data_IF_869286100600
#
_entry.id   IF_869286100600
#
_cell.length_a   1.000
_cell.length_b   1.000
_cell.length_c   1.000
_cell.angle_alpha   90.00
_cell.angle_beta   90.00
_cell.angle_gamma   90.00
#
_symmetry.space_group_name_H-M   'P 1'
#
loop_
_entity.id
_entity.type
_entity.pdbx_description
1 polymer ?
#
# COMPACT_ATOMS: atom_id res chain seq x y z
N UNK A 1 10.54 -13.14 17.05
CA UNK A 1 9.53 -12.68 16.50
C UNK A 1 9.71 -11.54 15.20
N UNK A 2 9.85 -11.32 14.30
CA UNK A 2 9.68 -10.45 12.93
C UNK A 2 8.91 -10.22 12.49
N UNK A 3 8.67 -8.96 12.07
CA UNK A 3 7.66 -8.08 11.36
C UNK A 3 7.98 -7.81 9.83
N UNK A 4 7.48 -8.22 8.89
CA UNK A 4 7.37 -7.95 7.52
C UNK A 4 6.80 -6.66 7.20
N UNK A 5 7.34 -5.73 6.56
CA UNK A 5 6.18 -4.74 5.66
C UNK A 5 6.17 -4.52 4.46
N UNK A 6 5.90 -5.03 3.93
CA UNK A 6 4.87 -5.47 2.47
C UNK A 6 4.84 -3.96 2.43
N UNK A 7 5.61 -3.42 0.97
CA UNK A 7 5.42 -2.04 0.54
C UNK A 7 5.17 -2.12 -1.01
N UNK A 8 4.40 -1.55 -1.46
CA UNK A 8 4.38 -0.51 -3.11
C UNK A 8 4.16 0.77 -2.94
N UNK A 9 4.03 0.95 -4.15
CA UNK A 9 4.33 2.56 -4.76
C UNK A 9 3.01 3.19 -5.85
N UNK A 10 2.52 4.44 -5.15
CA UNK A 10 1.10 4.86 -5.98
C UNK A 10 1.84 6.26 -6.20
N UNK A 11 1.15 6.96 -7.58
CA UNK A 11 1.16 8.18 -7.70
C UNK A 11 2.13 9.14 -8.58
N UNK A 12 3.11 8.07 -9.06
CA UNK A 12 4.40 8.57 -10.03
C UNK A 12 3.67 9.31 -11.25
N UNK A 13 2.34 8.94 -11.54
CA UNK A 13 1.73 10.00 -12.54
C UNK A 13 1.12 11.29 -11.73
N UNK A 14 1.59 12.05 -11.59
CA UNK A 14 1.75 13.35 -10.78
C UNK A 14 0.80 13.81 -11.21
N UNK A 15 0.61 13.74 -12.39
CA UNK A 15 -0.99 14.52 -13.16
C UNK A 15 -2.39 14.17 -12.75
N UNK A 16 -2.21 12.60 -12.49
CA UNK A 16 -4.08 11.82 -11.86
C UNK A 16 -4.14 11.71 -10.67
N UNK A 17 -2.95 11.75 -9.63
CA UNK A 17 -3.35 11.49 -8.04
C UNK A 17 -2.54 12.63 -7.15
N UNK A 18 -3.09 12.78 -6.08
CA UNK A 18 -3.11 13.93 -5.31
C UNK A 18 -2.18 13.87 -4.52
N UNK A 19 -1.52 13.14 -4.33
CA UNK A 19 -0.09 12.31 -3.71
C UNK A 19 0.36 10.95 -3.94
N UNK A 20 1.79 11.15 -3.92
CA UNK A 20 2.88 10.28 -4.37
C UNK A 20 2.89 9.54 -3.03
N UNK A 21 2.32 8.21 -2.90
CA UNK A 21 2.30 7.36 -1.27
C UNK A 21 2.86 6.19 -1.44
N UNK A 22 4.14 6.66 -0.82
CA UNK A 22 5.30 4.88 -0.75
C UNK A 22 4.58 4.19 0.79
N UNK A 23 4.65 2.93 0.61
CA UNK A 23 4.36 1.88 1.90
C UNK A 23 3.28 1.16 2.20
N UNK A 24 2.60 0.62 2.72
CA UNK A 24 1.42 -0.95 2.81
C UNK A 24 1.35 -0.79 4.43
N UNK A 25 1.69 -2.45 4.32
CA UNK A 25 1.06 -2.58 6.02
C UNK A 25 2.56 -3.52 6.55
N UNK A 26 2.55 -3.85 7.93
CA UNK A 26 3.31 -4.67 8.69
C UNK A 26 2.47 -5.47 8.89
N UNK A 27 3.14 -6.78 9.36
CA UNK A 27 2.59 -8.18 9.88
C UNK A 27 3.68 -8.74 10.43
N UNK A 28 3.22 -9.56 11.46
CA UNK A 28 3.94 -10.12 12.12
C UNK A 28 4.54 -11.94 11.08
N UNK A 29 5.23 -12.56 11.34
CA UNK A 29 6.16 -13.41 10.65
C UNK A 29 4.97 -14.74 10.64
N UNK A 30 4.42 -15.23 12.25
CA UNK A 30 3.69 -15.79 12.44
C UNK A 30 2.31 -16.05 11.94
N UNK A 31 1.58 -14.67 11.36
CA UNK A 31 0.61 -14.33 11.10
C UNK A 31 0.47 -14.18 9.65
N UNK A 32 1.79 -14.44 8.65
CA UNK A 32 1.61 -14.34 7.75
C UNK A 32 0.70 -15.09 6.55
N UNK A 33 0.80 -16.21 6.92
CA UNK A 33 0.61 -17.44 6.09
C UNK A 33 -0.53 -17.90 6.43
N UNK A 34 -1.58 -17.82 7.75
CA UNK A 34 -2.81 -17.54 7.92
C UNK A 34 -3.37 -16.56 7.31
N UNK A 35 -2.58 -15.27 7.13
CA UNK A 35 -3.34 -14.12 5.98
C UNK A 35 -3.53 -14.17 4.71
N UNK A 36 -2.51 -15.17 4.32
CA UNK A 36 -2.17 -15.49 2.38
C UNK A 36 -3.15 -16.15 2.20
N UNK A 37 -3.34 -17.04 3.11
CA UNK A 37 -4.38 -18.12 3.27
C UNK A 37 -6.28 -17.84 3.09
N UNK A 38 -6.51 -16.55 4.03
CA UNK A 38 -7.52 -16.13 4.49
C UNK A 38 -7.80 -15.38 2.73
N UNK A 39 -6.64 -14.16 2.41
CA UNK A 39 -7.02 -13.46 1.08
C UNK A 39 -7.12 -14.45 -0.58
N UNK A 40 -6.58 -15.64 -0.13
CA UNK A 40 -7.14 -16.44 -1.44
C UNK A 40 -8.02 -16.89 -1.28
N UNK A 41 -8.91 -17.03 0.15
CA UNK A 41 -10.37 -17.26 0.39
C UNK A 41 -11.32 -16.31 0.22
N UNK A 42 -11.11 -15.48 0.35
CA UNK A 42 -11.67 -14.16 0.26
C UNK A 42 -11.71 -14.03 -1.09
N UNK A 43 -10.82 -14.61 -2.21
CA UNK A 43 -10.43 -13.74 -3.85
C UNK A 43 -11.74 -15.05 -3.93
N UNK A 44 -11.91 -16.35 -3.79
CA UNK A 44 -12.33 -17.44 -4.20
C UNK A 44 -14.24 -17.18 -3.64
N UNK A 45 -14.22 -16.21 -2.57
CA UNK A 45 -15.60 -15.93 -1.89
C UNK A 45 -16.11 -14.83 -2.67
N UNK A 46 -15.31 -14.10 -3.56
CA UNK A 46 -15.68 -12.75 -4.12
C UNK A 46 -16.03 -13.20 -5.40
N UNK A 47 -15.24 -13.58 -6.31
CA UNK A 47 -14.77 -13.87 -7.39
C UNK A 47 -15.13 -15.14 -8.21
N UNK A 48 -15.32 -16.25 -7.43
CA UNK A 48 -15.44 -17.61 -7.54
C UNK A 48 -14.26 -17.86 -8.48
N UNK A 49 -13.57 -18.11 -8.99
CA UNK A 49 -12.10 -18.04 -9.21
C UNK A 49 -10.77 -17.34 -8.44
N UNK A 50 -9.42 -17.69 -8.85
CA UNK A 50 -8.12 -16.92 -8.59
C UNK A 50 -8.04 -15.91 -9.99
N UNK A 51 -7.75 -14.70 -9.77
CA UNK A 51 -7.44 -13.81 -10.67
C UNK A 51 -6.53 -14.25 -11.83
N UNK A 52 -5.42 -15.02 -10.90
CA UNK A 52 -4.09 -15.36 -11.35
C UNK A 52 -4.44 -16.28 -12.64
N UNK A 53 -5.44 -16.91 -12.15
CA UNK A 53 -5.77 -18.14 -13.59
C UNK A 53 -6.62 -17.33 -14.66
N UNK A 54 -6.61 -15.86 -14.38
CA UNK A 54 -7.34 -15.26 -15.64
C UNK A 54 -6.07 -13.94 -16.12
N UNK A 55 -5.17 -14.25 -15.61
CA UNK A 55 -3.96 -12.90 -16.02
C UNK A 55 -4.30 -11.76 -15.24
N UNK A 56 -4.80 -11.81 -14.25
CA UNK A 56 -5.15 -10.85 -13.61
C UNK A 56 -5.24 -10.73 -11.98
N UNK A 57 -4.56 -9.64 -11.58
CA UNK A 57 -4.49 -9.69 -9.94
C UNK A 57 -5.13 -8.44 -9.43
N UNK A 58 -4.90 -8.67 -7.99
CA UNK A 58 -5.53 -8.09 -6.91
C UNK A 58 -4.93 -6.33 -6.73
N UNK A 59 -5.44 -5.22 -7.67
CA UNK A 59 -4.80 -4.10 -7.53
C UNK A 59 -5.86 -3.18 -7.29
N UNK A 60 -5.72 -1.80 -6.53
CA UNK A 60 -6.61 -0.68 -5.79
C UNK A 60 -7.26 0.07 -7.21
N UNK A 61 -6.44 0.00 -8.48
CA UNK A 61 -6.69 0.89 -9.51
C UNK A 61 -8.05 0.19 -10.27
N UNK A 62 -8.00 -1.54 -10.06
CA UNK A 62 -8.64 -2.65 -10.42
C UNK A 62 -9.92 -2.87 -9.75
N UNK A 63 -9.62 -2.41 -8.48
CA UNK A 63 -10.80 -3.16 -7.63
C UNK A 63 -11.63 -1.88 -7.28
N UNK A 64 -10.78 -0.58 -7.07
CA UNK A 64 -11.77 0.63 -6.50
C UNK A 64 -11.66 1.87 -7.92
N UNK A 65 -11.93 1.74 -9.04
CA UNK A 65 -12.24 1.88 -10.51
C UNK A 65 -13.36 3.18 -10.28
N UNK A 66 -13.72 3.87 -10.96
CA UNK A 66 -14.98 4.63 -10.66
C UNK A 66 -16.12 3.60 -11.21
N UNK A 67 -15.58 3.01 -12.40
CA UNK A 67 -17.11 2.02 -13.41
C UNK A 67 -17.34 1.11 -12.20
N UNK A 68 -16.27 0.30 -11.18
CA UNK A 68 -16.75 -0.66 -10.09
C UNK A 68 -17.43 0.17 -9.22
N UNK A 69 -17.27 1.23 -8.70
CA UNK A 69 -18.40 2.02 -7.81
C UNK A 69 -19.53 2.07 -8.56
N UNK A 70 -19.62 2.28 -9.52
CA UNK A 70 -20.98 2.88 -10.71
C UNK A 70 -21.60 1.53 -11.15
N UNK A 71 -21.07 0.40 -11.28
CA UNK A 71 -21.69 -1.00 -11.25
C UNK A 71 -22.25 -2.02 -10.19
N UNK A 72 -21.50 -1.31 -9.38
CA UNK A 72 -20.79 -2.72 -8.17
C UNK A 72 -22.72 -1.87 -7.15
N UNK A 73 -22.71 -0.55 -7.37
CA UNK A 73 -24.03 -0.67 -6.34
C UNK A 73 -25.54 -0.42 -7.15
N UNK A 74 -24.98 -1.05 -8.44
CA UNK A 74 -26.59 -0.81 -8.82
C UNK A 74 -27.25 -2.24 -9.18
N UNK A 75 -28.69 -2.33 -9.22
CA UNK A 75 -29.63 -3.50 -8.91
C UNK A 75 -28.92 -4.51 -10.13
N UNK A 76 -29.37 -5.43 -10.55
CA UNK A 76 -29.83 -6.36 -8.68
C UNK A 76 -28.12 -6.55 -8.13
N UNK A 77 -28.70 -6.80 -6.80
CA UNK A 77 -27.83 -7.23 -6.30
C UNK A 77 -27.78 -8.93 -5.92
N UNK A 78 -26.67 -9.39 -6.57
CA UNK A 78 -26.31 -10.69 -6.91
C UNK A 78 -26.60 -11.73 -5.64
N UNK A 79 -27.09 -12.59 -5.58
CA UNK A 79 -26.58 -13.91 -4.48
C UNK A 79 -25.04 -14.56 -4.84
N UNK A 80 -24.46 -15.41 -3.68
CA UNK A 80 -22.91 -15.13 -3.71
C UNK A 80 -22.84 -16.59 -5.20
N UNK A 81 -23.58 -17.66 -5.18
CA UNK A 81 -23.59 -18.41 -6.42
C UNK A 81 -23.80 -17.68 -7.77
N UNK A 82 -24.83 -17.08 -8.36
CA UNK A 82 -25.02 -15.63 -9.44
C UNK A 82 -23.53 -14.75 -9.60
N UNK A 83 -23.32 -14.01 -8.44
CA UNK A 83 -22.21 -13.46 -8.87
C UNK A 83 -20.74 -14.36 -8.72
N UNK A 84 -21.11 -15.29 -8.64
CA UNK A 84 -19.36 -16.23 -8.98
C UNK A 84 -19.24 -16.51 -10.40
N UNK A 85 -20.57 -16.88 -10.82
CA UNK A 85 -20.73 -17.26 -12.30
C UNK A 85 -20.29 -16.03 -12.85
N UNK A 86 -21.59 -14.82 -12.78
CA UNK A 86 -21.29 -14.06 -13.60
C UNK A 86 -19.69 -13.45 -13.86
N UNK A 87 -18.70 -13.44 -12.91
CA UNK A 87 -17.34 -12.75 -12.46
C UNK A 87 -16.39 -14.21 -12.87
N UNK A 88 -16.68 -15.04 -13.23
CA UNK A 88 -15.98 -16.24 -13.89
C UNK A 88 -15.67 -16.11 -15.52
N UNK A 89 -17.46 -15.59 -15.64
CA UNK A 89 -17.84 -15.24 -17.71
C UNK A 89 -17.06 -14.07 -17.54
N UNK A 90 -17.27 -12.95 -17.03
CA UNK A 90 -16.32 -11.73 -17.03
C UNK A 90 -14.89 -11.70 -17.42
N UNK A 91 -14.59 -12.58 -16.70
CA UNK A 91 -12.58 -13.05 -16.30
C UNK A 91 -12.50 -13.59 -17.78
N UNK A 92 -13.13 -14.96 -18.16
CA UNK A 92 -13.46 -15.49 -19.43
C UNK A 92 -13.53 -14.62 -20.42
N UNK A 93 -14.25 -13.51 -20.94
CA UNK A 93 -14.39 -12.32 -21.74
C UNK A 93 -13.40 -11.95 -22.03
N UNK A 94 -12.47 -11.22 -20.82
CA UNK A 94 -11.29 -10.76 -21.04
C UNK A 94 -10.10 -11.17 -21.28
N UNK A 95 -10.12 -12.61 -21.00
CA UNK A 95 -9.26 -13.64 -22.02
C UNK A 95 -9.06 -13.75 -23.48
N UNK A 96 -10.57 -13.64 -23.92
CA UNK A 96 -11.24 -13.67 -25.27
C UNK A 96 -11.19 -12.49 -26.10
N UNK A 97 -11.06 -11.27 -25.41
CA UNK A 97 -11.12 -9.99 -25.72
C UNK A 97 -12.26 -9.53 -25.99
N UNK A 98 -13.46 -10.28 -25.58
CA UNK A 98 -14.76 -10.10 -25.70
C UNK A 98 -15.25 -8.92 -24.80
N UNK A 99 -15.87 -7.87 -25.55
CA UNK A 99 -16.62 -6.93 -24.24
C UNK A 99 -17.71 -7.66 -23.56
N UNK A 100 -17.76 -7.05 -22.26
CA UNK A 100 -18.32 -7.82 -20.93
C UNK A 100 -20.15 -7.50 -21.64
N UNK A 101 -20.92 -8.11 -20.52
CA UNK A 101 -22.64 -7.76 -20.86
C UNK A 101 -22.73 -7.01 -19.07
N UNK A 102 -23.68 -6.03 -19.48
CA UNK A 102 -24.39 -5.10 -18.10
C UNK A 102 -23.82 -5.82 -16.97
N UNK A 103 -24.46 -7.26 -16.72
CA UNK A 103 -24.83 -7.97 -15.76
C UNK A 103 -23.27 -8.92 -15.27
N UNK A 104 -22.79 -9.04 -16.10
CA UNK A 104 -21.32 -9.35 -15.82
C UNK A 104 -20.58 -8.28 -15.10
N UNK A 105 -20.63 -7.10 -15.50
CA UNK A 105 -19.84 -5.80 -15.12
C UNK A 105 -20.66 -5.14 -13.34
N UNK A 106 -21.93 -5.44 -13.71
CA UNK A 106 -22.56 -5.40 -12.00
C UNK A 106 -21.64 -6.28 -11.61
N UNK A 107 -21.65 -7.56 -11.26
CA UNK A 107 -21.40 -8.24 -10.56
C UNK A 107 -20.26 -8.51 -10.41
N UNK A 108 -19.06 -8.18 -11.43
CA UNK A 108 -17.53 -8.23 -11.12
C UNK A 108 -17.46 -6.75 -10.35
N UNK A 109 -18.36 -5.76 -10.30
CA UNK A 109 -18.03 -3.92 -9.47
C UNK A 109 -18.70 -4.66 -7.70
N UNK A 110 -19.94 -5.61 -8.01
CA UNK A 110 -20.15 -6.07 -6.75
C UNK A 110 -19.09 -6.91 -5.71
N UNK A 111 -18.32 -7.71 -6.83
CA UNK A 111 -17.35 -8.63 -5.93
C UNK A 111 -15.33 -7.94 -5.82
N UNK A 112 -15.76 -6.82 -6.76
CA UNK A 112 -14.66 -6.35 -6.74
C UNK A 112 -14.53 -5.00 -4.81
N UNK A 113 -15.84 -4.34 -5.29
CA UNK A 113 -15.62 -3.58 -3.58
C UNK A 113 -16.04 -4.21 -2.42
N UNK A 114 -16.74 -6.16 -2.25
CA UNK A 114 -16.73 -7.09 -1.31
C UNK A 114 -14.94 -7.12 -1.26
N UNK A 115 -14.28 -7.78 -2.07
CA UNK A 115 -12.57 -8.08 -2.24
C UNK A 115 -12.16 -6.53 -1.17
N UNK A 116 -12.54 -5.66 -1.92
CA UNK A 116 -11.44 -4.42 -1.06
C UNK A 116 -11.86 -4.35 0.25
N UNK A 117 -12.80 -4.44 0.70
CA UNK A 117 -13.83 -4.41 1.79
C UNK A 117 -13.45 -5.62 3.20
N UNK A 118 -13.05 -6.93 2.44
CA UNK A 118 -12.50 -8.09 2.82
C UNK A 118 -11.14 -7.88 3.30
N UNK A 119 -10.66 -6.87 2.35
CA UNK A 119 -8.75 -6.94 2.72
C UNK A 119 -8.63 -6.21 4.30
N UNK A 120 -9.39 -5.24 3.87
CA UNK A 120 -9.70 -4.17 5.17
C UNK A 120 -9.67 -5.16 6.71
N UNK A 121 -10.69 -6.27 6.51
CA UNK A 121 -11.06 -6.94 7.79
C UNK A 121 -10.27 -7.49 7.60
N UNK A 122 -9.09 -8.39 6.64
CA UNK A 122 -8.29 -9.29 6.91
C UNK A 122 -7.48 -8.82 7.54
N UNK A 123 -6.49 -7.69 7.23
CA UNK A 123 -5.49 -6.52 7.68
C UNK A 123 -5.86 -6.31 9.31
N UNK A 124 -7.75 -6.04 9.53
CA UNK A 124 -7.67 -5.99 11.10
C UNK A 124 -7.75 -6.91 12.31
N UNK A 125 -8.04 -8.11 11.25
CA UNK A 125 -8.43 -9.70 12.28
C UNK A 125 -7.09 -10.14 12.37
N UNK A 126 -5.63 -10.14 11.56
CA UNK A 126 -4.07 -10.52 11.86
C UNK A 126 -3.86 -9.34 12.10
N UNK A 127 -4.14 -8.60 12.60
CA UNK A 127 -3.30 -7.53 13.24
C UNK A 127 -2.34 -6.66 12.40
N UNK A 128 -2.46 -6.60 11.25
CA UNK A 128 -1.60 -5.35 10.44
C UNK A 128 -1.56 -3.84 10.59
N UNK A 129 -0.34 -3.69 10.71
CA UNK A 129 -0.34 -2.11 11.02
C UNK A 129 -0.01 -1.29 9.69
N UNK A 130 -0.38 0.10 9.29
CA UNK A 130 -0.01 0.69 8.13
C UNK A 130 0.88 1.43 8.56
N UNK A 131 2.02 1.48 7.44
CA UNK A 131 2.70 2.52 7.70
C UNK A 131 3.23 2.93 6.17
N UNK A 132 2.93 4.39 5.93
CA UNK A 132 3.34 5.28 4.56
C UNK A 132 3.61 6.21 4.95
N UNK A 133 3.95 7.12 3.89
CA UNK A 133 4.53 8.24 3.46
C UNK A 133 3.62 8.86 2.58
N UNK A 134 2.81 10.23 2.43
CA UNK A 134 2.45 10.76 1.31
C UNK A 134 3.51 11.97 0.88
N UNK A 135 3.45 12.25 -0.03
CA UNK A 135 4.29 13.35 -0.65
C UNK A 135 3.38 14.29 -1.75
N UNK A 136 2.60 15.52 -0.93
CA UNK A 136 1.84 16.53 -2.06
C UNK A 136 2.22 16.68 -3.61
N UNK A 137 1.45 16.78 -4.37
CA UNK A 137 1.18 16.62 -6.08
C UNK A 137 2.15 18.01 -5.96
N UNK A 138 3.35 17.26 -6.57
CA UNK A 138 4.38 18.94 -7.29
C UNK A 138 5.78 18.86 -6.53
N UNK A 139 5.47 17.95 -5.43
CA UNK A 139 6.74 18.10 -4.46
C UNK A 139 7.85 16.91 -4.83
N UNK A 140 7.32 16.14 -5.73
CA UNK A 140 8.21 15.08 -6.25
C UNK A 140 9.40 15.65 -7.11
N UNK A 141 8.91 16.49 -7.74
CA UNK A 141 10.31 16.87 -8.43
C UNK A 141 11.14 18.08 -8.03
N UNK A 142 13.05 17.82 -8.27
CA UNK A 142 13.32 18.66 -7.92
C UNK A 142 13.34 20.11 -8.57
N UNK A 143 13.33 21.50 -7.80
CA UNK A 143 13.36 22.72 -8.53
C UNK A 143 14.49 23.22 -9.87
N UNK A 144 14.15 23.27 -10.60
CA UNK A 144 15.00 23.32 -11.74
C UNK A 144 15.83 24.17 -11.30
N UNK A 145 17.33 23.48 -11.49
CA UNK A 145 18.80 24.78 -11.26
C UNK A 145 19.21 24.60 -9.71
N UNK A 146 18.46 24.03 -8.71
CA UNK A 146 18.81 23.09 -7.35
C UNK A 146 19.89 21.82 -7.50
N UNK A 147 20.90 21.69 -6.77
CA UNK A 147 21.50 20.65 -6.88
C UNK A 147 20.62 19.10 -6.58
N UNK A 148 21.15 18.27 -7.43
CA UNK A 148 19.98 17.03 -6.84
C UNK A 148 20.47 16.77 -5.28
N UNK A 149 19.72 16.54 -4.37
CA UNK A 149 19.93 16.18 -3.05
C UNK A 149 20.96 15.18 -3.09
N UNK A 150 21.85 15.49 -1.64
CA UNK A 150 22.95 14.29 -1.84
C UNK A 150 22.06 13.08 -1.83
N UNK A 151 23.14 12.44 -2.43
CA UNK A 151 22.75 10.66 -2.85
C UNK A 151 22.27 9.77 -1.64
N UNK A 152 21.54 9.96 -0.63
CA UNK A 152 21.54 9.33 0.62
C UNK A 152 20.02 9.44 0.68
N UNK A 153 19.16 8.20 0.88
CA UNK A 153 17.85 7.97 0.89
C UNK A 153 17.47 9.00 0.40
N UNK A 154 15.98 8.79 -0.27
CA UNK A 154 14.51 10.31 -0.40
C UNK A 154 14.24 10.01 1.21
N UNK A 155 13.86 11.63 1.39
CA UNK A 155 13.42 11.90 2.47
C UNK A 155 11.99 11.35 3.22
N UNK A 156 11.06 10.70 2.05
CA UNK A 156 10.39 9.67 2.37
C UNK A 156 9.95 8.46 2.85
N UNK A 157 11.42 8.03 1.98
CA UNK A 157 11.96 6.64 2.23
C UNK A 157 12.26 6.54 3.88
N UNK A 158 13.14 7.46 4.19
CA UNK A 158 13.83 7.90 5.44
C UNK A 158 12.65 8.16 7.00
N UNK A 159 11.70 8.86 6.44
CA UNK A 159 10.35 8.98 6.90
C UNK A 159 9.55 7.85 7.53
N UNK A 160 9.49 6.47 6.37
CA UNK A 160 9.12 5.76 6.47
C UNK A 160 9.81 4.18 7.66
N UNK A 161 11.21 4.30 7.18
CA UNK A 161 12.09 3.59 8.16
C UNK A 161 11.87 4.15 9.34
N UNK A 162 11.90 5.43 10.01
CA UNK A 162 11.62 5.78 10.82
C UNK A 162 10.93 5.37 11.98
N UNK A 163 9.64 5.47 11.14
CA UNK A 163 8.23 5.05 11.99
C UNK A 163 7.99 3.68 11.86
N UNK A 164 8.46 2.71 10.90
CA UNK A 164 8.73 1.42 11.10
C UNK A 164 9.78 1.23 12.19
N UNK A 165 11.20 1.65 12.51
CA UNK A 165 12.16 1.41 13.29
C UNK A 165 11.80 1.85 14.52
N UNK A 166 10.95 3.01 15.31
CA UNK A 166 10.29 3.10 16.42
C UNK A 166 8.90 2.34 17.03
N UNK A 167 8.22 1.55 16.03
CA UNK A 167 7.54 0.84 16.24
C UNK A 167 7.90 -0.72 16.44
N UNK A 168 8.97 -0.97 16.26
CA UNK A 168 10.23 -2.51 16.13
C UNK A 168 10.70 -2.08 17.26
N UNK A 169 11.36 -1.11 17.73
CA UNK A 169 12.09 -0.55 18.87
C UNK A 169 11.60 -0.85 20.29
N UNK A 170 9.84 -0.36 19.84
CA UNK A 170 9.03 -0.43 21.28
C UNK A 170 9.05 -1.72 21.46
N UNK A 171 8.92 -3.28 20.31
CA UNK A 171 8.19 -4.38 20.38
C UNK A 171 9.43 -5.40 20.73
N UNK A 172 10.79 -4.57 20.63
CA UNK A 172 12.07 -5.31 21.06
C UNK A 172 12.06 -6.29 19.46
N UNK A 173 11.77 -6.27 18.37
CA UNK A 173 11.54 -7.08 17.30
C UNK A 173 12.24 -6.71 15.78
N UNK A 174 12.45 -7.46 15.67
CA UNK A 174 13.49 -7.01 13.83
C UNK A 174 12.34 -6.87 13.17
N UNK A 175 12.73 -6.23 11.71
CA UNK A 175 11.77 -5.94 10.52
C UNK A 175 12.69 -6.18 9.52
N UNK A 176 11.72 -6.59 8.53
CA UNK A 176 12.01 -6.68 6.76
C UNK A 176 11.28 -6.19 6.11
N UNK A 177 11.93 -5.51 4.98
CA UNK A 177 11.40 -5.26 3.88
C UNK A 177 10.69 -5.58 2.86
N UNK A 178 8.97 -6.23 2.21
CA UNK A 178 9.57 -6.59 0.75
C UNK A 178 8.71 -5.60 0.00
N UNK A 179 9.33 -5.53 -0.90
CA UNK A 179 8.93 -4.49 -2.04
C UNK A 179 8.25 -5.42 -3.44
N UNK A 180 7.54 -4.90 -3.99
CA UNK A 180 7.35 -4.63 -5.60
C UNK A 180 8.91 -4.68 -6.26
N UNK A 181 9.12 -5.09 -7.22
CA UNK A 181 9.84 -5.20 -8.09
C UNK A 181 9.56 -4.64 -9.59
N UNK A 182 10.14 -3.48 -9.72
CA UNK A 182 9.79 -2.73 -10.63
C UNK A 182 10.77 -2.91 -11.96
N UNK A 183 12.16 -2.47 -11.86
CA UNK A 183 13.21 -2.72 -12.83
C UNK A 183 14.20 -2.64 -11.95
N UNK A 184 15.01 -3.85 -12.68
CA UNK A 184 16.28 -4.61 -12.07
C UNK A 184 17.07 -2.98 -11.68
N UNK A 185 17.46 -2.14 -12.73
CA UNK A 185 18.59 -1.13 -12.64
C UNK A 185 18.19 0.00 -11.25
N UNK A 186 16.59 -0.20 -11.57
CA UNK A 186 16.19 0.61 -10.27
C UNK A 186 15.94 0.03 -9.04
N UNK A 187 16.14 -1.18 -9.07
CA UNK A 187 15.82 -1.96 -7.67
C UNK A 187 17.50 -2.00 -6.96
N UNK A 188 18.55 -1.86 -7.78
CA UNK A 188 19.68 -1.99 -7.48
C UNK A 188 20.32 -0.52 -7.10
N UNK A 189 19.65 0.93 -7.62
CA UNK A 189 20.01 1.85 -7.28
C UNK A 189 19.31 2.04 -5.78
N UNK A 190 18.27 1.70 -5.96
CA UNK A 190 17.54 1.74 -4.46
C UNK A 190 18.51 0.61 -3.45
N UNK A 191 18.54 -0.07 -3.65
CA UNK A 191 19.43 -1.04 -2.78
C UNK A 191 20.62 -0.34 -2.05
N UNK A 192 21.50 -0.02 -3.06
CA UNK A 192 22.45 0.88 -3.21
C UNK A 192 22.38 2.27 -1.88
N UNK A 193 21.36 2.87 -2.29
CA UNK A 193 20.94 3.98 -1.67
C UNK A 193 20.70 3.78 -0.36
N UNK A 194 19.76 2.53 0.41
CA UNK A 194 19.68 1.88 1.37
C UNK A 194 20.69 1.69 2.18
N UNK A 195 21.53 0.56 1.76
CA UNK A 195 22.87 0.61 1.83
C UNK A 195 23.97 1.80 2.42
N UNK A 196 24.02 2.72 1.62
CA UNK A 196 24.62 4.16 2.18
C UNK A 196 24.00 4.68 3.60
N UNK A 197 22.44 4.69 3.31
CA UNK A 197 22.04 5.16 4.33
C UNK A 197 22.36 4.54 5.35
N UNK A 198 22.19 3.08 5.59
CA UNK A 198 22.44 1.91 6.59
C UNK A 198 23.70 2.23 7.16
N UNK A 199 24.82 2.26 6.69
CA UNK A 199 26.33 2.72 6.87
C UNK A 199 26.96 3.79 7.14
N UNK A 200 26.53 4.70 5.98
CA UNK A 200 27.08 6.54 6.26
C UNK A 200 26.60 7.06 6.88
N UNK A 201 25.31 7.10 7.75
CA UNK A 201 24.28 8.14 8.48
C UNK A 201 24.63 7.27 9.99
N UNK A 202 24.29 8.20 11.14
CA UNK A 202 24.09 7.75 12.11
C UNK A 202 22.68 7.13 12.38
N UNK A 203 21.50 7.78 11.70
CA UNK A 203 20.48 7.20 12.15
C UNK A 203 20.45 6.01 11.31
N UNK A 204 20.85 6.16 10.30
CA UNK A 204 20.77 4.83 9.20
C UNK A 204 21.30 3.70 10.28
N UNK A 205 22.63 3.60 10.71
CA UNK A 205 23.39 3.49 11.98
C UNK A 205 22.69 2.68 13.05
N UNK A 206 21.83 3.17 13.61
CA UNK A 206 20.92 2.80 14.35
C UNK A 206 19.91 2.21 14.47
N UNK A 207 19.63 2.98 13.12
CA UNK A 207 17.99 2.11 12.36
C UNK A 207 18.56 0.46 11.62
N UNK A 208 19.91 -0.23 11.60
CA UNK A 208 20.04 -1.27 11.15
C UNK A 208 19.93 -2.36 12.58
N UNK A 209 20.03 -1.71 13.75
CA UNK A 209 19.50 -2.75 14.88
C UNK A 209 18.12 -3.47 15.25
N UNK A 210 17.54 -2.81 14.05
CA UNK A 210 15.81 -3.31 14.04
C UNK A 210 15.39 -3.31 13.00
N UNK A 211 15.95 -2.82 11.69
CA UNK A 211 15.65 -2.94 10.21
C UNK A 211 16.90 -4.22 9.31
N UNK A 212 16.14 -5.32 8.28
CA UNK A 212 17.07 -5.36 8.40
C UNK A 212 17.44 -4.76 6.72
N UNK A 213 18.76 -4.52 6.69
CA UNK A 213 19.53 -3.58 6.30
C UNK A 213 19.63 -3.61 4.35
N UNK A 214 18.77 -4.62 3.67
CA UNK A 214 18.32 -4.94 2.53
C UNK A 214 16.85 -5.18 2.55
N UNK A 215 16.45 -4.46 1.24
CA UNK A 215 15.12 -4.97 1.00
C UNK A 215 15.12 -6.57 0.30
N UNK A 216 13.90 -6.91 0.33
CA UNK A 216 13.33 -8.37 -0.66
C UNK A 216 12.37 -7.67 -1.76
N UNK A 217 12.96 -8.07 -2.94
CA UNK A 217 12.01 -7.71 -3.90
C UNK A 217 11.30 -9.15 -4.61
N UNK A 218 9.82 -9.19 -4.91
CA UNK A 218 9.20 -10.03 -5.36
C UNK A 218 8.45 -9.67 -6.18
N UNK A 219 8.14 -10.50 -7.18
CA UNK A 219 7.22 -10.19 -8.66
C UNK A 219 5.68 -10.19 -7.93
N UNK A 220 4.90 -9.16 -7.81
CA UNK A 220 3.67 -8.51 -7.35
C UNK A 220 2.78 -9.89 -7.89
N UNK A 221 2.71 -10.14 -9.01
CA UNK A 221 1.38 -11.33 -9.91
C UNK A 221 1.95 -12.44 -8.57
N UNK A 222 3.24 -13.04 -8.19
CA UNK A 222 3.37 -13.94 -7.67
C UNK A 222 3.14 -14.02 -5.82
N UNK A 223 3.03 -12.53 -5.53
CA UNK A 223 3.25 -12.00 -3.88
C UNK A 223 1.46 -11.47 -3.57
N UNK A 224 0.77 -12.18 -3.31
CA UNK A 224 -0.17 -11.42 -2.42
C UNK A 224 0.04 -10.51 -1.52
N UNK A 225 0.93 -10.44 -0.71
CA UNK A 225 0.98 -9.31 0.53
C UNK A 225 1.17 -7.81 -0.97
N UNK A 226 2.27 -8.20 -1.41
CA UNK A 226 2.35 -6.86 -1.98
C UNK A 226 1.38 -5.93 -2.93
N UNK A 227 0.23 -7.24 -3.59
CA UNK A 227 -1.01 -6.77 -3.89
C UNK A 227 -2.22 -6.39 -3.27
N UNK A 228 -2.12 -6.89 -2.05
CA UNK A 228 -2.79 -5.57 -0.67
C UNK A 228 -2.37 -4.76 -0.06
N UNK A 229 -0.88 -4.48 -0.22
CA UNK A 229 -0.02 -3.41 -0.19
C UNK A 229 -0.38 -2.03 -1.11
N UNK A 230 -0.59 -2.40 -2.34
CA UNK A 230 -1.28 -1.95 -3.41
C UNK A 230 -2.33 -1.31 -3.22
N UNK A 231 -3.11 -2.24 -2.87
CA UNK A 231 -4.89 -1.64 -2.81
C UNK A 231 -4.65 -0.59 -1.81
N UNK A 232 -4.12 -0.60 -0.29
CA UNK A 232 -4.44 -0.35 1.03
C UNK A 232 -3.11 1.51 0.58
N UNK A 233 -2.28 1.39 -0.29
CA UNK A 233 -1.87 2.84 -0.87
C UNK A 233 -2.71 3.79 -1.44
N UNK A 234 -3.20 2.68 -2.57
CA UNK A 234 -4.23 3.43 -3.30
C UNK A 234 -5.35 3.89 -3.03
N UNK A 235 -6.56 3.42 -1.61
CA UNK A 235 -7.04 3.94 -0.48
C UNK A 235 -6.37 5.08 0.15
N UNK A 236 -5.01 4.54 0.55
CA UNK A 236 -4.58 6.26 1.02
C UNK A 236 -4.48 7.46 0.08
N UNK A 237 -3.85 7.33 -1.26
CA UNK A 237 -3.48 8.12 -2.37
C UNK A 237 -5.32 9.32 -2.31
N UNK A 238 -6.38 8.26 -2.41
CA UNK A 238 -7.20 8.91 -2.77
C UNK A 238 -8.44 9.02 -1.56
N UNK A 239 -8.69 8.35 -0.78
CA UNK A 239 -9.54 8.38 0.40
C UNK A 239 -9.02 8.71 1.91
N UNK A 240 -7.72 9.08 1.97
CA UNK A 240 -7.43 9.45 3.77
C UNK A 240 -6.97 10.61 3.37
N UNK A 241 -7.05 11.39 4.73
CA UNK A 241 -6.31 12.81 4.70
C UNK A 241 -6.54 12.91 6.09
N UNK A 242 -5.19 13.56 6.56
CA UNK A 242 -4.71 13.84 7.62
C UNK A 242 -5.12 15.41 7.98
N UNK A 243 -5.67 15.98 8.67
CA UNK A 243 -6.07 16.63 9.33
C UNK A 243 -5.03 17.83 9.02
N UNK A 244 -5.13 18.91 8.68
CA UNK A 244 -4.02 20.19 8.29
C UNK A 244 -2.94 19.97 7.62
N UNK A 245 -2.68 18.74 7.51
CA UNK A 245 -1.32 17.55 6.41
C UNK A 245 -1.79 17.69 5.02
N UNK A 246 -2.98 17.12 4.97
CA UNK A 246 -3.11 16.81 3.63
C UNK A 246 -4.56 17.10 3.28
N UNK A 247 -4.58 18.52 2.34
CA UNK A 247 -5.94 18.82 1.54
C UNK A 247 -5.79 18.97 0.57
N UNK A 248 -5.45 17.79 -0.27
CA UNK A 248 -5.70 17.98 -1.81
C UNK A 248 -6.99 16.68 -1.90
N UNK A 249 -7.36 17.04 -2.70
CA UNK A 249 -8.90 16.71 -3.23
C UNK A 249 -9.04 14.83 -2.82
N UNK A 250 -10.39 14.45 -2.79
CA UNK A 250 -10.27 13.25 -2.34
C UNK A 250 -11.22 12.55 -3.50
N UNK A 251 -11.66 11.02 -3.28
CA UNK A 251 -12.63 10.25 -4.31
C UNK A 251 -13.45 10.41 -2.52
N UNK A 252 -14.88 10.78 -2.85
CA UNK A 252 -15.83 10.70 -1.93
C UNK A 252 -15.78 9.01 -1.23
N UNK A 253 -15.60 8.25 -2.67
CA UNK A 253 -16.72 7.32 -2.34
C UNK A 253 -15.41 6.18 -1.98
N UNK A 254 -14.49 6.46 -2.08
CA UNK A 254 -12.95 6.11 -1.15
C UNK A 254 -13.12 6.33 0.04
N UNK A 255 -13.39 7.65 0.40
CA UNK A 255 -12.84 8.50 1.43
C UNK A 255 -14.13 8.22 2.80
N UNK A 256 -15.42 8.20 2.33
CA UNK A 256 -16.56 7.38 3.19
C UNK A 256 -16.24 6.07 3.43
N UNK A 257 -15.93 5.27 2.92
CA UNK A 257 -15.75 3.46 2.75
C UNK A 257 -14.86 3.46 3.50
N UNK A 258 -13.72 3.86 3.42
CA UNK A 258 -12.16 3.44 3.63
C UNK A 258 -11.10 4.20 4.59
N UNK A 259 -11.90 5.53 4.91
CA UNK A 259 -11.27 6.88 5.91
C UNK A 259 -11.00 6.30 7.37
N UNK A 260 -12.26 5.53 7.83
CA UNK A 260 -11.77 5.39 9.07
C UNK A 260 -11.05 4.03 9.65
N UNK A 261 -10.90 3.40 8.53
CA UNK A 261 -10.11 1.76 8.09
C UNK A 261 -8.62 2.70 8.83
N UNK A 262 -8.08 2.84 7.61
CA UNK A 262 -7.08 3.51 7.52
C UNK A 262 -6.79 3.72 9.02
N UNK A 263 -7.49 5.05 9.19
CA UNK A 263 -7.05 5.12 11.04
C UNK A 263 -7.35 4.56 11.67
N UNK A 264 -7.92 3.30 11.41
CA UNK A 264 -7.91 2.29 12.99
C UNK A 264 -6.62 1.21 12.54
N UNK A 265 -6.14 1.20 11.29
CA UNK A 265 -5.13 0.54 10.95
C UNK A 265 -3.65 0.86 11.03
N UNK A 266 -4.06 2.39 11.47
CA UNK A 266 -2.41 3.21 11.25
C UNK A 266 -1.63 3.19 12.11
N UNK A 267 -0.56 2.62 12.66
CA UNK A 267 0.38 2.67 13.50
C UNK A 267 0.40 3.90 14.42
N UNK A 268 0.23 3.58 15.56
CA UNK A 268 0.09 4.85 16.39
C UNK A 268 1.09 4.55 18.10
N UNK A 269 2.39 5.12 18.38
CA UNK A 269 2.81 4.72 19.59
C UNK A 269 3.85 6.30 19.76
N UNK A 270 5.07 5.69 20.28
CA UNK A 270 6.28 6.74 20.86
C UNK A 270 7.28 7.06 19.43
N UNK A 271 7.82 8.37 19.27
CA UNK A 271 9.16 7.99 18.09
C UNK A 271 10.65 8.97 19.89
N UNK A 272 11.18 8.78 19.41
CA UNK A 272 12.62 9.81 19.87
C UNK A 272 13.31 10.41 19.04
N UNK A 273 13.51 11.45 19.55
CA UNK A 273 14.50 12.18 18.68
C UNK A 273 16.13 12.43 19.01
N UNK A 274 16.45 11.57 20.16
CA UNK A 274 17.59 11.85 20.67
C UNK A 274 17.06 12.75 22.01
N UNK A 275 16.43 13.67 22.41
CA UNK A 275 16.13 14.76 23.25
C UNK A 275 15.16 13.76 23.99
N UNK A 276 13.65 13.79 23.57
CA UNK A 276 12.37 13.39 23.99
C UNK A 276 11.88 12.61 23.12
N UNK A 277 11.02 11.69 24.05
CA UNK A 277 9.92 11.65 23.34
C UNK A 277 8.32 11.90 23.12
N UNK A 278 7.75 11.84 21.67
CA UNK A 278 7.36 12.75 21.04
C UNK A 278 6.09 11.27 20.49
N UNK A 279 4.74 11.76 20.37
CA UNK A 279 3.89 10.74 19.52
C UNK A 279 4.36 11.04 18.06
N UNK A 280 3.87 9.63 17.67
CA UNK A 280 4.46 9.25 16.46
C UNK A 280 3.21 7.98 15.62
N UNK A 281 2.82 8.47 14.59
CA UNK A 281 2.15 7.84 13.81
C UNK A 281 2.45 7.35 12.26
N UNK A 282 1.91 5.91 12.03
CA UNK A 282 2.52 4.93 10.79
C UNK A 282 2.62 5.98 9.26
N UNK A 283 1.55 6.67 9.48
CA UNK A 283 1.51 7.73 8.53
C UNK A 283 1.82 8.59 8.11
N UNK A 284 2.75 9.57 7.50
CA UNK A 284 3.07 10.93 7.57
C UNK A 284 3.24 11.59 6.63
N UNK A 285 2.48 12.82 6.15
CA UNK A 285 2.79 13.86 5.20
C UNK A 285 4.45 14.35 4.85
N UNK A 286 4.52 14.50 3.78
CA UNK A 286 6.61 15.13 3.41
C UNK A 286 6.25 15.77 2.20
N UNK A 287 5.87 17.44 2.66
CA UNK A 287 5.47 18.89 1.69
C UNK A 287 6.90 19.36 1.12
N UNK A 288 7.84 18.79 2.38
CA UNK A 288 9.14 19.35 1.63
C UNK A 288 10.36 18.48 1.45
N UNK A 289 9.63 17.73 0.13
CA UNK A 289 10.63 16.47 -0.08
C UNK A 289 11.96 16.32 -0.24
N UNK A 290 12.67 17.74 -0.96
CA UNK A 290 13.95 17.95 -1.45
C UNK A 290 14.65 19.15 -0.03
N UNK A 291 14.10 19.90 0.95
CA UNK A 291 14.60 20.13 1.70
C UNK A 291 14.97 19.66 2.64
N UNK A 292 16.06 20.36 3.36
CA UNK A 292 16.63 19.65 4.40
C UNK A 292 16.08 19.65 5.69
N UNK A 293 15.99 18.75 6.54
CA UNK A 293 15.44 18.45 7.74
C UNK A 293 15.70 19.38 8.37
N UNK A 294 15.56 20.08 9.07
CA UNK A 294 15.42 21.33 10.63
C UNK A 294 15.35 20.42 11.36
#
# INVERSE_FOLDING_TARGET
>A
MAWLLFMDECGHDHNAVPYEVRGGFAIADSALWPFVQDVHRLELECFGARLADYKSEIKGTKLLARDRFKNGLRDPVFDKATRQALCRAHLQDGLEKKPPGKLKLTAYGQASLKMADGIFDLLERHKALIFATAVPRGEGKPVKGEPPPPDILRKDHTFLLERFCYFLEGKREMGLLVMDEVEKQEDRRFVQRMHDYFQKTGNGRYRSKWIVPSPFFVASDMALPVQVADVVIYVLSWGYRREREMTGPTRLEIAERYEHRIDKLKWRGEGYDGVKTFRSFGIVCVPDLYKPRK
#
